data_IF_638702788492
#
_entry.id   IF_638702788492
#
_cell.length_a   1.000
_cell.length_b   1.000
_cell.length_c   1.000
_cell.angle_alpha   90.00
_cell.angle_beta   90.00
_cell.angle_gamma   90.00
#
_symmetry.space_group_name_H-M   'P 1'
#
loop_
_entity.id
_entity.type
_entity.pdbx_description
1 polymer ?
#
# COMPACT_ATOMS: atom_id res chain seq x y z
N UNK A 1 5.32 -4.79 -14.52
CA UNK A 1 4.71 -3.55 -14.89
C UNK A 1 6.39 -2.82 -13.84
N UNK A 2 7.09 -3.35 -14.97
CA UNK A 2 8.34 -3.01 -14.10
C UNK A 2 9.11 -1.30 -13.53
N UNK A 3 8.51 -0.57 -14.05
CA UNK A 3 8.75 0.89 -13.82
C UNK A 3 7.53 1.42 -12.63
N UNK A 4 6.61 0.81 -12.51
CA UNK A 4 5.45 1.20 -11.27
C UNK A 4 6.16 0.14 -10.20
N UNK A 5 6.35 -0.63 -9.99
CA UNK A 5 7.40 -1.99 -9.17
C UNK A 5 9.13 -0.83 -8.78
N UNK A 6 9.71 -0.26 -9.46
CA UNK A 6 10.77 0.18 -9.02
C UNK A 6 10.40 1.68 -8.35
N UNK A 7 9.53 2.23 -8.62
CA UNK A 7 8.84 3.30 -8.38
C UNK A 7 8.48 3.01 -6.85
N UNK A 8 7.55 2.63 -6.32
CA UNK A 8 6.88 2.24 -5.48
C UNK A 8 8.07 1.26 -4.09
N UNK A 9 9.16 0.40 -4.95
CA UNK A 9 10.32 0.44 -4.38
C UNK A 9 11.09 1.58 -3.41
N UNK A 10 11.77 2.25 -4.34
CA UNK A 10 11.80 3.14 -3.45
C UNK A 10 11.38 3.89 -2.55
N UNK A 11 9.49 3.70 -2.27
CA UNK A 11 9.09 4.48 -1.25
C UNK A 11 8.75 3.94 -0.21
N UNK A 12 8.30 2.39 -0.64
CA UNK A 12 7.71 1.75 0.24
C UNK A 12 8.68 1.10 1.60
N UNK A 13 10.07 1.21 2.04
CA UNK A 13 11.03 0.97 2.65
C UNK A 13 11.12 2.13 4.29
N UNK A 14 9.96 3.66 3.36
CA UNK A 14 9.95 4.87 4.60
C UNK A 14 8.46 4.91 4.64
N UNK A 15 7.70 4.65 4.06
CA UNK A 15 6.24 4.43 4.56
C UNK A 15 6.25 3.23 5.46
N UNK A 16 7.18 2.56 5.51
CA UNK A 16 6.73 1.03 6.66
C UNK A 16 7.12 1.68 8.01
N UNK A 17 7.79 2.38 8.01
CA UNK A 17 8.38 2.82 9.12
C UNK A 17 7.03 3.89 10.12
N UNK A 18 5.65 4.21 9.00
CA UNK A 18 4.75 5.05 9.30
C UNK A 18 3.50 4.10 9.80
N UNK A 19 3.17 3.47 8.74
CA UNK A 19 2.21 2.26 8.32
C UNK A 19 2.36 0.89 8.27
N UNK A 20 2.09 0.13 9.37
CA UNK A 20 2.30 -1.51 9.07
C UNK A 20 2.19 -1.91 8.01
N UNK A 21 2.99 -2.49 7.41
CA UNK A 21 2.84 -2.98 5.77
C UNK A 21 2.33 -4.82 5.76
N UNK A 22 1.52 -4.94 5.50
CA UNK A 22 1.32 -7.04 5.65
C UNK A 22 1.60 -7.18 3.76
N UNK A 23 1.39 -6.40 2.91
CA UNK A 23 1.78 -6.95 1.97
C UNK A 23 2.13 -6.01 0.84
N UNK A 24 3.10 -5.80 0.22
CA UNK A 24 2.69 -5.23 -1.36
C UNK A 24 3.87 -6.25 -2.72
N UNK A 25 2.73 -6.36 -3.65
CA UNK A 25 3.53 -7.23 -4.63
C UNK A 25 2.28 -6.61 -6.17
N UNK A 26 3.15 -7.64 -6.80
CA UNK A 26 2.14 -7.84 -8.40
C UNK A 26 1.39 -9.07 -8.38
N UNK A 27 0.34 -9.28 -9.25
CA UNK A 27 0.09 -10.66 -9.34
C UNK A 27 0.58 -11.00 -10.44
N UNK A 28 0.80 -12.46 -10.35
CA UNK A 28 1.67 -13.61 -11.53
C UNK A 28 0.73 -14.15 -12.25
N UNK A 29 -0.44 -14.49 -11.23
CA UNK A 29 -1.77 -15.64 -11.76
C UNK A 29 -3.17 -14.86 -11.86
N UNK A 30 -3.67 -14.98 -12.74
CA UNK A 30 -4.80 -13.84 -12.28
C UNK A 30 -5.08 -12.75 -13.11
N UNK A 31 -5.84 -12.02 -12.78
CA UNK A 31 -5.56 -10.37 -13.46
C UNK A 31 -4.08 -9.89 -13.59
N UNK A 32 -3.67 -9.70 -14.35
CA UNK A 32 -2.13 -8.98 -14.69
C UNK A 32 -2.05 -7.85 -14.83
N UNK A 33 -1.14 -7.15 -14.32
CA UNK A 33 -0.69 -5.93 -14.16
C UNK A 33 -1.35 -4.96 -13.29
N UNK A 34 -1.80 -6.04 -12.20
CA UNK A 34 -1.92 -5.14 -10.79
C UNK A 34 -1.10 -5.42 -9.58
N UNK A 35 -1.02 -3.90 -9.18
CA UNK A 35 -0.03 -3.79 -7.77
C UNK A 35 -0.81 -3.80 -6.75
N UNK A 36 -0.78 -4.39 -5.65
CA UNK A 36 -1.79 -4.51 -4.91
C UNK A 36 -0.91 -4.45 -3.46
N UNK A 37 -1.03 -3.53 -2.26
CA UNK A 37 -0.76 -3.54 -1.48
C UNK A 37 -1.78 -3.40 -0.16
N UNK A 38 -1.32 -4.16 1.17
CA UNK A 38 -2.41 -4.19 1.83
C UNK A 38 -1.46 -3.59 3.44
N UNK A 39 -2.46 -2.96 4.08
CA UNK A 39 -1.96 -2.05 5.05
C UNK A 39 -2.83 -2.62 6.40
N UNK A 40 -2.12 -2.77 7.54
CA UNK A 40 -3.20 -2.94 8.81
C UNK A 40 -2.98 -1.63 9.82
N UNK A 41 -3.85 -1.40 10.21
CA UNK A 41 -4.54 -0.50 10.87
C UNK A 41 -5.02 -0.64 12.56
N UNK A 42 -5.29 -0.19 13.56
CA UNK A 42 -6.06 -0.64 14.78
C UNK A 42 -7.45 0.03 14.33
N UNK A 43 -7.33 0.61 13.67
CA UNK A 43 -9.36 1.38 13.29
C UNK A 43 -8.84 2.46 12.36
N UNK A 44 -10.00 3.22 11.98
CA UNK A 44 -10.39 4.46 10.92
C UNK A 44 -9.51 5.01 11.28
N UNK A 45 -9.38 5.89 12.44
CA UNK A 45 -8.81 6.85 12.83
C UNK A 45 -7.31 7.22 12.76
N UNK A 46 -7.00 5.64 13.11
CA UNK A 46 -5.43 5.57 12.97
C UNK A 46 -5.18 5.55 11.55
N UNK A 47 -5.97 4.82 11.12
CA UNK A 47 -5.71 4.88 9.40
C UNK A 47 -5.30 6.07 8.75
N UNK A 48 -6.48 7.24 9.08
CA UNK A 48 -6.62 8.40 9.12
C UNK A 48 -5.71 9.49 8.97
N UNK A 49 -5.16 9.26 10.06
CA UNK A 49 -4.30 9.92 10.78
C UNK A 49 -2.56 9.30 10.32
N UNK A 50 -1.99 8.38 10.06
CA UNK A 50 -1.18 7.74 9.68
C UNK A 50 -0.78 7.74 7.88
N UNK A 51 -2.39 8.06 7.33
CA UNK A 51 -2.30 8.29 5.98
C UNK A 51 -1.85 9.91 6.01
N UNK A 52 -2.51 10.69 6.74
CA UNK A 52 -1.86 11.65 6.29
C UNK A 52 -0.47 12.49 7.07
N UNK A 53 -0.29 11.52 8.41
CA UNK A 53 1.16 11.80 8.51
C UNK A 53 2.54 11.41 7.21
N UNK A 54 2.38 9.86 6.92
CA UNK A 54 2.99 9.83 5.41
C UNK A 54 3.03 10.39 4.30
N UNK A 55 1.72 11.06 4.05
CA UNK A 55 1.53 12.07 2.83
C UNK A 55 2.49 13.21 3.30
N UNK A 56 2.55 13.87 4.14
CA UNK A 56 3.42 15.17 4.45
C UNK A 56 5.00 14.69 4.65
N UNK A 57 5.20 13.40 4.97
CA UNK A 57 6.49 13.03 5.85
C UNK A 57 7.40 11.84 4.74
N UNK A 58 6.38 10.97 3.85
CA UNK A 58 7.51 10.38 2.85
C UNK A 58 7.74 10.76 1.52
N UNK A 59 8.69 11.64 1.28
CA UNK A 59 9.47 12.31 0.31
C UNK A 59 9.03 11.12 -0.91
N UNK A 60 8.14 11.91 -1.93
CA UNK A 60 7.89 11.12 -3.20
C UNK A 60 6.47 10.39 -2.78
N UNK A 61 5.84 10.08 -2.02
CA UNK A 61 4.78 9.53 -1.56
C UNK A 61 3.44 10.25 -2.05
N UNK A 62 2.61 9.82 -3.13
CA UNK A 62 2.35 9.00 -3.44
C UNK A 62 3.60 8.78 -5.09
N UNK A 63 4.29 7.09 -5.15
CA UNK A 63 5.38 7.95 -6.24
C UNK A 63 4.91 7.91 -7.58
N UNK A 64 5.26 8.97 -8.46
CA UNK A 64 4.35 9.33 -9.64
C UNK A 64 4.35 7.99 -10.47
N UNK A 65 3.21 7.58 -10.35
CA UNK A 65 2.82 6.51 -10.83
C UNK A 65 1.38 6.48 -11.63
N UNK A 66 0.64 7.34 -11.86
CA UNK A 66 -0.50 7.80 -12.58
C UNK A 66 -0.78 7.54 -13.62
N UNK A 67 0.43 8.05 -14.60
CA UNK A 67 0.48 7.82 -15.90
C UNK A 67 0.02 5.97 -15.91
N UNK A 68 0.19 5.16 -15.51
CA UNK A 68 0.26 4.03 -16.07
C UNK A 68 -1.01 3.12 -15.29
N UNK A 69 -2.00 3.82 -14.43
CA UNK A 69 -3.04 3.94 -13.80
C UNK A 69 -4.33 3.81 -14.74
N UNK A 70 -4.78 2.57 -14.81
CA UNK A 70 -6.02 2.75 -15.79
C UNK A 70 -7.42 2.82 -14.63
N UNK A 71 -7.10 1.19 -13.38
CA UNK A 71 -8.25 1.35 -12.28
C UNK A 71 -7.22 1.59 -10.82
N UNK A 72 -8.53 2.10 -9.91
CA UNK A 72 -7.67 1.53 -8.82
C UNK A 72 -9.04 1.78 -7.65
N UNK A 73 -8.98 0.49 -7.09
CA UNK A 73 -10.29 -0.02 -6.16
C UNK A 73 -9.06 0.25 -4.73
N UNK A 74 -10.16 0.03 -3.47
CA UNK A 74 -9.57 -0.13 -2.23
C UNK A 74 -10.74 -0.86 -1.34
N UNK A 75 -10.63 -1.92 -0.73
CA UNK A 75 -11.65 -2.15 0.85
C UNK A 75 -10.89 -1.90 1.80
N UNK A 76 -11.81 -2.01 2.69
CA UNK A 76 -11.66 -2.51 4.46
C UNK A 76 -12.02 -3.71 4.73
N UNK A 77 -11.09 -4.04 5.58
CA UNK A 77 -11.33 -5.79 5.77
C UNK A 77 -11.30 -5.77 7.59
N UNK A 78 -11.72 -6.61 7.82
CA UNK A 78 -11.32 -7.26 9.14
C UNK A 78 -10.74 -9.03 9.05
N UNK A 79 -9.54 -8.32 10.11
CA UNK A 79 -9.02 -10.03 9.68
C UNK A 79 -9.99 -11.20 10.24
N UNK A 80 -9.58 -12.35 10.26
CA UNK A 80 -10.43 -13.56 10.71
C UNK A 80 -9.72 -13.90 11.86
N UNK A 81 -10.23 -14.66 12.73
CA UNK A 81 -9.91 -14.76 14.06
C UNK A 81 -8.49 -15.81 13.63
N UNK A 82 -8.39 -16.21 13.05
CA UNK A 82 -6.89 -17.27 12.71
C UNK A 82 -6.02 -16.54 11.93
N UNK A 83 -5.99 -14.97 11.92
CA UNK A 83 -5.23 -14.44 10.86
C UNK A 83 -3.92 -14.14 12.07
N UNK A 84 -2.83 -14.19 11.20
CA UNK A 84 -1.78 -14.52 11.96
C UNK A 84 -0.73 -13.69 12.24
N UNK A 85 -1.38 -12.40 12.01
CA UNK A 85 -0.80 -10.67 12.53
C UNK A 85 -1.53 -10.18 13.02
N UNK A 86 -0.73 -9.91 13.93
CA UNK A 86 -1.90 -9.30 15.68
C UNK A 86 -2.05 -7.84 15.20
#
# INVERSE_FOLDING_TARGET
>A
MPTVLERFGKVIPARTKISPLVFAGQTTVGPLNQYIHVWAYKDAGERERLRAEASKTVEGWPPATREFLVMQENMIVTPAPCAPFK
#
